data_IF_451490866415
#
_entry.id   IF_451490866415
#
_cell.length_a   1.000
_cell.length_b   1.000
_cell.length_c   1.000
_cell.angle_alpha   90.00
_cell.angle_beta   90.00
_cell.angle_gamma   90.00
#
_symmetry.space_group_name_H-M   'P 1'
#
loop_
_entity.id
_entity.type
_entity.pdbx_description
1 polymer ?
#
# COMPACT_ATOMS: atom_id res chain seq x y z
N UNK A 1 -2.52 -30.70 -13.10
CA UNK A 1 -3.15 -29.67 -11.62
C UNK A 1 -2.87 -28.76 -11.55
N UNK A 2 -3.83 -27.60 -12.63
CA UNK A 2 -3.75 -26.30 -12.72
C UNK A 2 -2.98 -25.29 -11.95
N UNK A 3 -1.60 -25.00 -11.97
CA UNK A 3 -1.02 -23.61 -11.77
C UNK A 3 -1.67 -22.82 -10.74
N UNK A 4 -2.40 -23.07 -9.59
CA UNK A 4 -3.21 -22.01 -8.92
C UNK A 4 -2.46 -20.74 -8.90
N UNK A 5 -0.91 -21.05 -8.56
CA UNK A 5 0.11 -19.96 -7.92
C UNK A 5 0.21 -18.38 -9.35
N UNK A 6 -0.51 -17.42 -8.68
CA UNK A 6 -0.08 -16.23 -9.22
C UNK A 6 1.49 -15.58 -8.94
N UNK A 7 2.03 -16.02 -7.66
CA UNK A 7 3.42 -15.54 -7.51
C UNK A 7 4.19 -17.34 -7.50
N UNK A 8 4.88 -17.24 -8.44
CA UNK A 8 6.42 -18.50 -8.86
C UNK A 8 7.08 -18.21 -7.74
N UNK A 9 7.67 -16.98 -7.76
CA UNK A 9 8.98 -16.87 -6.96
C UNK A 9 10.64 -17.27 -8.13
N UNK A 10 9.99 -16.73 -9.23
CA UNK A 10 11.00 -16.52 -10.48
C UNK A 10 12.00 -15.56 -10.75
N UNK A 11 11.40 -14.63 -9.90
CA UNK A 11 11.83 -13.38 -10.46
C UNK A 11 12.14 -12.99 -11.70
N UNK A 12 10.53 -13.46 -12.75
CA UNK A 12 10.40 -13.05 -13.58
C UNK A 12 9.50 -12.14 -13.66
N UNK A 13 9.12 -10.82 -14.06
CA UNK A 13 7.95 -10.15 -13.95
C UNK A 13 6.84 -10.41 -14.89
N UNK A 14 5.65 -10.72 -14.44
CA UNK A 14 4.40 -11.46 -15.35
C UNK A 14 3.27 -10.36 -14.95
N UNK A 15 2.40 -10.69 -15.74
CA UNK A 15 0.99 -10.17 -15.09
C UNK A 15 -0.46 -10.69 -14.78
N UNK A 16 -0.02 -11.95 -14.07
CA UNK A 16 -0.52 -12.86 -13.61
C UNK A 16 -1.60 -12.73 -11.99
N UNK A 17 -1.57 -11.51 -11.57
CA UNK A 17 -2.35 -10.84 -11.13
C UNK A 17 -4.21 -10.63 -11.37
N UNK A 18 -3.56 -10.31 -12.95
CA UNK A 18 -5.27 -10.33 -13.57
C UNK A 18 -5.70 -11.88 -13.34
N UNK A 19 -5.17 -13.06 -13.39
CA UNK A 19 -5.70 -14.38 -13.29
C UNK A 19 -6.42 -14.08 -11.57
N UNK A 20 -6.18 -13.19 -10.48
CA UNK A 20 -6.62 -13.79 -9.21
C UNK A 20 -8.54 -13.56 -9.34
N UNK A 21 -8.95 -14.14 -8.57
CA UNK A 21 -10.30 -14.54 -8.26
C UNK A 21 -10.94 -12.77 -8.00
N UNK A 22 -12.19 -13.18 -7.84
CA UNK A 22 -13.10 -11.70 -7.62
C UNK A 22 -12.87 -11.85 -5.95
N UNK A 23 -12.65 -10.81 -4.95
CA UNK A 23 -12.70 -10.95 -3.90
C UNK A 23 -13.71 -11.77 -2.97
N UNK A 24 -13.07 -12.50 -2.04
CA UNK A 24 -14.22 -13.03 -1.15
C UNK A 24 -15.11 -12.33 -0.12
N UNK A 25 -16.46 -12.98 -0.09
CA UNK A 25 -17.59 -12.31 0.45
C UNK A 25 -17.20 -11.14 2.05
N UNK A 26 -16.25 -11.79 2.46
CA UNK A 26 -15.91 -11.03 3.60
C UNK A 26 -15.60 -9.57 3.36
N UNK A 27 -14.98 -9.76 2.31
CA UNK A 27 -13.81 -8.29 1.28
C UNK A 27 -15.13 -7.40 1.20
N UNK A 28 -15.99 -6.98 1.69
CA UNK A 28 -17.14 -6.06 0.85
C UNK A 28 -16.14 -4.79 0.85
N UNK A 29 -15.34 -4.27 0.08
CA UNK A 29 -15.14 -3.38 -0.87
C UNK A 29 -15.99 -2.64 -1.76
N UNK A 30 -16.92 -1.95 -1.77
CA UNK A 30 -17.24 -1.21 -2.56
C UNK A 30 -16.45 -1.17 -4.20
N UNK A 31 -15.25 -1.03 -4.15
CA UNK A 31 -14.59 -1.06 -5.57
C UNK A 31 -14.22 -2.69 -6.04
N UNK A 32 -15.01 -3.05 -6.38
CA UNK A 32 -14.90 -4.43 -7.35
C UNK A 32 -14.42 -4.49 -8.67
N UNK A 33 -13.08 -4.60 -8.61
CA UNK A 33 -12.84 -5.06 -10.16
C UNK A 33 -11.34 -6.12 -10.06
N UNK A 34 -11.39 -6.42 -10.76
CA UNK A 34 -10.27 -7.54 -10.75
C UNK A 34 -9.20 -6.50 -11.37
N UNK A 35 -7.54 -6.80 -11.39
CA UNK A 35 -6.82 -5.72 -11.52
C UNK A 35 -6.82 -5.42 -12.98
N UNK A 36 -7.00 -4.73 -13.19
CA UNK A 36 -6.84 -3.83 -15.02
C UNK A 36 -5.66 -3.52 -14.72
N UNK A 37 -4.87 -4.09 -16.06
CA UNK A 37 -3.52 -3.71 -16.28
C UNK A 37 -3.80 -2.82 -16.90
N UNK A 38 -2.59 -1.52 -15.75
CA UNK A 38 -2.47 -0.05 -16.57
C UNK A 38 -1.88 -0.08 -17.72
N UNK A 39 -2.33 0.85 -18.49
CA UNK A 39 -2.11 1.56 -19.80
C UNK A 39 -0.53 1.80 -19.68
N UNK A 40 -0.06 2.29 -18.55
CA UNK A 40 1.36 2.87 -18.02
C UNK A 40 1.71 2.09 -17.07
N UNK A 41 2.60 0.92 -17.22
CA UNK A 41 2.75 0.47 -15.61
C UNK A 41 3.70 1.50 -14.76
N UNK A 42 3.30 0.78 -13.43
CA UNK A 42 4.45 2.32 -12.25
C UNK A 42 5.72 1.23 -12.52
N UNK A 43 6.37 1.71 -13.18
CA UNK A 43 7.70 1.19 -13.74
C UNK A 43 9.02 1.05 -13.54
N UNK A 44 9.09 1.84 -12.60
CA UNK A 44 10.59 1.49 -11.62
C UNK A 44 10.44 0.15 -10.62
N UNK A 45 10.60 -0.82 -11.74
CA UNK A 45 10.84 -1.77 -11.25
C UNK A 45 12.19 -2.38 -10.61
N UNK A 46 13.24 -1.67 -11.33
CA UNK A 46 14.40 -1.94 -10.88
C UNK A 46 15.36 -1.63 -9.89
N UNK A 47 14.82 -0.81 -9.28
CA UNK A 47 14.50 -0.40 -7.80
C UNK A 47 14.14 -1.45 -7.14
N UNK A 48 12.97 -2.23 -7.13
CA UNK A 48 12.77 -3.82 -6.38
C UNK A 48 13.31 -4.90 -7.30
N UNK A 49 14.10 -4.87 -8.53
CA UNK A 49 14.57 -5.93 -8.56
C UNK A 49 16.14 -6.75 -8.03
N UNK A 50 16.60 -4.93 -7.40
CA UNK A 50 17.84 -5.06 -6.63
C UNK A 50 17.51 -5.33 -5.44
N UNK A 51 16.60 -5.39 -4.79
CA UNK A 51 16.63 -5.24 -3.63
C UNK A 51 15.64 -6.83 -3.24
N UNK A 52 14.82 -7.31 -3.91
CA UNK A 52 14.87 -8.77 -4.30
C UNK A 52 15.87 -9.99 -4.30
N UNK A 53 16.77 -9.70 -4.76
CA UNK A 53 17.84 -10.32 -5.12
C UNK A 53 19.29 -10.46 -4.37
N UNK A 54 19.23 -11.68 -3.85
CA UNK A 54 19.07 -13.23 -4.15
C UNK A 54 18.47 -13.86 -2.99
N UNK A 55 17.46 -13.54 -2.82
CA UNK A 55 16.37 -14.57 -1.70
C UNK A 55 15.83 -16.02 -2.75
N UNK A 56 15.98 -16.65 -1.69
CA UNK A 56 15.87 -18.50 -1.97
C UNK A 56 14.52 -18.10 -1.34
N UNK A 57 13.19 -18.28 -2.01
CA UNK A 57 11.57 -18.65 -1.92
C UNK A 57 11.84 -19.99 -2.08
N UNK A 58 11.49 -20.64 -0.98
CA UNK A 58 10.55 -22.11 -0.73
C UNK A 58 9.20 -22.18 -0.66
N UNK A 59 9.24 -23.03 -1.52
CA UNK A 59 7.43 -23.96 -1.54
C UNK A 59 6.51 -23.23 -0.33
N UNK A 60 6.82 -23.14 0.86
CA UNK A 60 6.26 -22.79 1.82
C UNK A 60 5.87 -21.37 1.70
N UNK A 61 6.97 -20.28 1.38
CA UNK A 61 6.82 -18.57 1.52
C UNK A 61 5.78 -18.44 0.18
N UNK A 62 6.30 -19.41 -0.48
CA UNK A 62 5.06 -19.18 -2.23
C UNK A 62 3.85 -19.69 -1.83
N UNK A 63 3.35 -20.52 -1.22
CA UNK A 63 1.90 -21.06 -0.58
C UNK A 63 1.31 -19.96 0.10
N UNK A 64 2.12 -19.87 1.47
CA UNK A 64 2.06 -17.98 2.35
C UNK A 64 1.56 -17.09 1.72
N UNK A 65 2.28 -16.32 0.35
CA UNK A 65 2.37 -15.08 -0.25
C UNK A 65 0.54 -15.49 -1.18
N UNK A 66 0.48 -16.69 -2.08
CA UNK A 66 -0.28 -16.61 -3.11
C UNK A 66 -1.33 -17.02 -2.10
N UNK A 67 -1.80 -17.52 -0.82
CA UNK A 67 -3.18 -18.14 0.08
C UNK A 67 -3.16 -16.28 0.57
N UNK A 68 -2.34 -15.17 0.99
CA UNK A 68 -2.39 -14.17 1.03
C UNK A 68 -3.71 -12.96 0.06
N UNK A 69 -2.83 -13.23 -1.23
CA UNK A 69 -2.99 -13.06 -2.78
C UNK A 69 -4.69 -13.59 -3.00
N UNK A 70 -4.97 -14.93 -2.58
CA UNK A 70 -6.25 -15.62 -2.89
C UNK A 70 -7.04 -14.97 -1.67
N UNK A 71 -6.98 -14.87 -0.44
CA UNK A 71 -7.94 -14.65 0.94
C UNK A 71 -7.85 -13.38 0.69
N UNK A 72 -7.13 -12.34 0.19
CA UNK A 72 -7.16 -10.61 -0.07
C UNK A 72 -6.81 -10.09 1.21
N UNK A 73 -5.95 -11.01 2.04
CA UNK A 73 -5.79 -10.98 3.85
C UNK A 73 -3.91 -10.29 3.83
N UNK A 74 -3.67 -9.32 4.60
CA UNK A 74 -2.13 -8.51 5.10
C UNK A 74 -1.46 -10.30 5.39
N UNK A 75 -0.28 -10.26 5.41
CA UNK A 75 0.50 -11.53 5.17
C UNK A 75 1.38 -10.69 6.26
N UNK A 76 1.55 -11.88 7.20
CA UNK A 76 2.50 -11.14 8.73
C UNK A 76 3.68 -11.66 8.02
N UNK A 77 5.05 -11.54 8.30
CA UNK A 77 6.56 -11.93 8.03
C UNK A 77 7.04 -12.15 9.56
N UNK A 78 7.57 -13.09 9.80
CA UNK A 78 8.38 -12.91 11.07
C UNK A 78 9.35 -14.32 10.82
N UNK A 79 10.26 -14.03 11.78
CA UNK A 79 11.51 -14.70 11.93
C UNK A 79 12.76 -13.61 12.28
N UNK A 80 14.25 -13.85 12.40
CA UNK A 80 14.97 -12.96 13.15
C UNK A 80 15.52 -12.23 12.01
N UNK A 81 15.94 -10.62 12.27
CA UNK A 81 16.62 -9.75 11.34
C UNK A 81 17.57 -10.88 10.38
N UNK A 82 17.92 -10.07 9.40
CA UNK A 82 18.96 -10.46 8.05
C UNK A 82 18.04 -11.18 7.41
N UNK A 83 17.03 -12.11 7.65
CA UNK A 83 16.68 -13.78 7.02
C UNK A 83 15.73 -13.13 5.51
N UNK A 84 15.47 -11.67 4.98
CA UNK A 84 15.37 -11.43 3.69
C UNK A 84 13.83 -10.60 3.32
N UNK A 85 12.98 -10.60 5.01
CA UNK A 85 11.66 -10.59 5.03
C UNK A 85 11.21 -9.35 3.67
N UNK A 86 11.65 -8.13 4.09
CA UNK A 86 11.94 -6.94 3.39
C UNK A 86 11.74 -7.48 1.73
N UNK A 87 13.02 -7.98 1.61
CA UNK A 87 13.56 -8.21 0.29
C UNK A 87 12.07 -9.61 -0.49
N UNK A 88 11.44 -10.52 0.20
CA UNK A 88 10.51 -10.84 -0.03
C UNK A 88 9.26 -10.27 -0.90
N UNK A 89 9.35 -9.30 0.18
CA UNK A 89 8.16 -7.96 -0.14
C UNK A 89 8.33 -7.20 -1.78
N UNK A 90 9.90 -7.11 -1.74
CA UNK A 90 10.48 -6.75 -2.86
C UNK A 90 10.25 -7.40 -4.03
N UNK A 91 10.63 -9.27 -3.99
CA UNK A 91 10.51 -9.74 -4.91
C UNK A 91 9.33 -9.95 -5.79
N UNK A 92 8.06 -10.24 -4.38
CA UNK A 92 6.84 -10.45 -5.06
C UNK A 92 6.18 -9.00 -6.15
N UNK A 93 6.59 -8.00 -5.40
CA UNK A 93 6.08 -6.33 -6.07
C UNK A 93 7.03 -6.36 -7.50
N UNK A 94 8.43 -6.75 -7.62
CA UNK A 94 8.85 -7.42 -9.14
C UNK A 94 7.89 -8.12 -9.91
N UNK A 95 8.30 -9.38 -9.22
CA UNK A 95 7.17 -10.41 -10.00
C UNK A 95 6.11 -10.24 -10.55
N UNK A 96 5.22 -9.82 -9.91
CA UNK A 96 3.71 -9.21 -9.69
C UNK A 96 3.80 -7.97 -10.30
N UNK A 97 4.41 -6.94 -10.74
CA UNK A 97 4.35 -5.85 -11.38
C UNK A 97 4.13 -4.65 -10.62
N UNK A 98 4.02 -4.98 -9.67
CA UNK A 98 3.05 -4.00 -8.26
C UNK A 98 3.71 -2.42 -8.20
N UNK A 99 4.89 -2.18 -8.88
CA UNK A 99 5.44 -0.89 -8.49
C UNK A 99 6.43 -0.90 -7.40
N UNK A 100 6.67 0.48 -7.09
CA UNK A 100 7.93 0.19 -6.15
C UNK A 100 6.53 0.06 -4.83
N UNK A 101 7.42 -0.96 -3.67
CA UNK A 101 7.07 -0.93 -2.26
C UNK A 101 6.64 0.24 -1.24
N UNK A 102 5.58 0.27 -1.18
CA UNK A 102 5.15 1.29 -0.37
C UNK A 102 5.84 1.14 0.92
N UNK A 103 6.83 1.91 2.15
CA UNK A 103 7.44 1.72 2.99
C UNK A 103 7.03 2.58 4.58
N UNK A 104 6.17 2.25 5.45
CA UNK A 104 6.72 2.79 6.45
C UNK A 104 6.86 1.92 7.55
N UNK A 105 8.00 2.30 8.05
CA UNK A 105 8.71 2.16 9.29
C UNK A 105 8.19 2.33 10.60
N UNK A 106 7.85 1.73 11.31
CA UNK A 106 7.11 2.10 13.00
C UNK A 106 8.36 2.75 13.58
N UNK A 107 7.88 3.40 14.43
CA UNK A 107 8.51 4.24 15.33
C UNK A 107 7.74 4.18 17.00
N UNK A 108 8.17 4.63 17.91
CA UNK A 108 7.65 4.79 19.27
C UNK A 108 6.18 5.96 19.23
N UNK A 109 6.66 7.02 17.46
CA UNK A 109 5.62 8.30 17.71
C UNK A 109 4.39 7.62 16.19
N UNK A 110 4.64 6.45 15.74
CA UNK A 110 3.95 6.29 14.35
C UNK A 110 2.51 6.57 14.41
N UNK A 111 1.96 6.97 14.18
CA UNK A 111 0.16 6.70 14.39
C UNK A 111 -0.42 5.83 13.17
N UNK A 112 -1.75 5.57 13.30
CA UNK A 112 -2.50 4.94 11.92
C UNK A 112 -2.67 6.14 11.22
N UNK A 113 -3.00 7.38 11.74
CA UNK A 113 -3.36 8.89 11.32
C UNK A 113 -2.18 9.33 10.28
N UNK A 114 -0.77 9.07 10.87
CA UNK A 114 0.12 9.28 10.23
C UNK A 114 0.50 8.63 8.94
N UNK A 115 -0.09 7.34 9.03
CA UNK A 115 0.29 5.98 7.91
C UNK A 115 -1.04 6.74 6.98
N UNK A 116 -2.21 7.19 7.18
CA UNK A 116 -2.98 7.42 6.44
C UNK A 116 -2.93 8.57 5.57
N UNK A 117 -2.69 9.70 6.19
CA UNK A 117 -2.37 10.99 5.75
C UNK A 117 -2.00 12.21 6.83
N UNK A 118 -1.01 12.98 5.89
CA UNK A 118 -0.96 14.45 7.02
C UNK A 118 -1.75 15.65 6.38
N UNK A 119 -1.81 16.54 6.96
CA UNK A 119 -2.28 17.66 6.56
C UNK A 119 -1.80 19.06 7.49
N UNK A 120 -1.18 20.21 6.32
CA UNK A 120 -0.24 20.85 7.06
C UNK A 120 -1.34 22.27 6.94
N UNK A 121 -2.06 22.26 8.38
CA UNK A 121 -2.76 23.32 8.38
C UNK A 121 -1.86 24.67 8.74
N UNK A 122 -0.41 24.59 9.16
CA UNK A 122 0.12 25.65 9.23
C UNK A 122 0.60 26.52 7.81
N UNK A 123 0.59 25.49 6.92
CA UNK A 123 0.59 26.53 5.58
C UNK A 123 -0.25 26.75 4.90
N UNK A 124 -1.50 26.35 5.46
CA UNK A 124 -3.13 26.76 4.62
C UNK A 124 -2.84 27.77 5.43
N UNK A 125 -2.76 28.13 6.78
CA UNK A 125 -3.14 29.78 7.45
C UNK A 125 -1.90 30.55 6.76
N UNK A 126 -0.87 30.33 6.22
CA UNK A 126 0.03 31.38 5.74
C UNK A 126 -0.54 31.42 4.42
N UNK A 127 -0.77 30.47 3.74
CA UNK A 127 -1.15 30.68 2.30
C UNK A 127 -2.64 31.69 2.25
N UNK A 128 -3.43 31.47 2.89
CA UNK A 128 -4.54 32.47 3.11
C UNK A 128 -4.08 33.87 3.48
N UNK A 129 -3.28 34.09 4.74
CA UNK A 129 -2.65 35.36 5.30
C UNK A 129 -2.07 36.51 3.90
N UNK A 130 -1.04 35.14 3.21
CA UNK A 130 -0.21 36.17 1.92
C UNK A 130 -1.18 36.22 0.58
N UNK A 131 -2.83 35.83 0.79
CA UNK A 131 -3.59 35.83 -0.28
C UNK A 131 -2.76 34.94 -1.80
N UNK A 132 -2.34 34.26 -1.26
CA UNK A 132 -1.58 32.91 -2.71
C UNK A 132 -3.10 32.65 -3.30
N UNK A 133 -2.89 32.25 -4.76
CA UNK A 133 -3.89 31.67 -5.30
C UNK A 133 -4.56 30.48 -4.83
N UNK A 134 -3.65 28.99 -4.26
CA UNK A 134 -3.43 28.00 -2.94
C UNK A 134 -4.37 27.86 -2.59
N UNK A 135 -5.92 28.04 -2.97
CA UNK A 135 -6.96 28.03 -2.37
C UNK A 135 -7.38 26.26 -2.36
N UNK A 136 -7.78 25.45 -2.55
CA UNK A 136 -8.16 24.20 -2.18
C UNK A 136 -6.99 23.42 -0.69
N UNK A 137 -8.02 22.49 -0.42
CA UNK A 137 -7.74 21.32 0.95
C UNK A 137 -6.75 20.87 0.64
N UNK A 138 -6.87 20.37 -0.65
CA UNK A 138 -5.62 19.19 -1.14
C UNK A 138 -4.31 19.74 -0.91
N UNK A 139 -4.11 20.85 -1.31
CA UNK A 139 -2.96 21.11 -1.65
C UNK A 139 -2.17 20.84 -0.39
N UNK A 140 -2.71 20.98 0.84
CA UNK A 140 -2.13 20.80 2.06
C UNK A 140 -2.19 19.52 2.30
N UNK A 141 -3.09 18.44 1.83
CA UNK A 141 -2.90 17.29 1.80
C UNK A 141 -2.24 16.13 1.79
N UNK A 142 -1.13 15.05 2.50
CA UNK A 142 -0.73 14.10 1.50
C UNK A 142 -0.66 12.99 2.24
N UNK A 143 -1.02 12.23 0.87
CA UNK A 143 -1.53 11.06 1.65
C UNK A 143 -0.19 9.92 2.34
N UNK A 144 -0.18 9.24 2.89
CA UNK A 144 0.81 8.31 3.99
C UNK A 144 0.71 7.09 3.16
N UNK A 145 2.05 6.37 3.25
CA UNK A 145 2.33 4.61 2.72
C UNK A 145 0.68 4.01 3.17
N UNK A 146 -0.07 4.01 3.85
CA UNK A 146 -1.11 2.69 3.97
C UNK A 146 -2.00 4.09 3.13
N UNK A 147 -2.30 5.51 3.55
CA UNK A 147 -3.51 5.77 2.98
C UNK A 147 -3.64 5.40 1.29
N UNK A 148 -1.92 5.95 0.49
CA UNK A 148 -1.41 5.39 -0.54
C UNK A 148 -1.94 4.02 -0.75
N UNK A 149 -1.86 2.94 -0.05
CA UNK A 149 -1.98 1.77 -0.74
C UNK A 149 -3.58 1.15 -0.32
N UNK A 150 -4.56 2.16 -0.05
CA UNK A 150 -5.90 2.45 0.20
C UNK A 150 -6.17 2.48 -1.12
N UNK A 151 -6.08 4.34 -1.73
CA UNK A 151 -6.31 4.54 -2.56
C UNK A 151 -6.73 3.81 -3.56
N UNK A 152 -7.43 4.15 -4.24
CA UNK A 152 -8.34 3.46 -5.25
C UNK A 152 -7.40 3.54 -6.72
N UNK A 153 -6.95 2.21 -7.22
CA UNK A 153 -6.08 1.93 -8.59
C UNK A 153 -6.08 0.77 -8.75
N UNK A 154 -5.96 1.20 -10.45
CA UNK A 154 -6.34 0.02 -11.09
C UNK A 154 -5.75 -1.09 -11.06
N UNK A 155 -4.39 -1.24 -10.30
CA UNK A 155 -3.68 -1.85 -10.37
C UNK A 155 -3.05 -2.23 -8.98
N UNK A 156 -2.82 -3.52 -7.62
CA UNK A 156 -2.50 -3.65 -6.75
C UNK A 156 -1.00 -2.79 -6.30
N UNK A 157 -0.92 -2.28 -5.29
CA UNK A 157 0.15 -1.47 -4.91
C UNK A 157 0.58 -2.62 -3.62
N UNK A 158 2.06 -2.71 -2.99
CA UNK A 158 2.63 -3.21 -2.42
C UNK A 158 3.00 -2.58 -0.87
N UNK A 159 2.71 -2.42 0.28
CA UNK A 159 2.78 -2.07 1.27
C UNK A 159 3.42 -3.36 1.81
N UNK A 160 4.98 -2.23 2.74
CA UNK A 160 5.62 -3.11 3.94
C UNK A 160 5.35 -1.77 5.17
N UNK A 161 4.87 -2.55 6.16
CA UNK A 161 4.67 -2.37 7.52
C UNK A 161 5.99 -3.19 8.28
N UNK A 162 7.10 -2.43 8.16
CA UNK A 162 8.44 -2.56 9.19
C UNK A 162 8.34 -2.23 10.55
N UNK A 163 8.87 -3.08 11.61
CA UNK A 163 9.25 -2.75 12.46
C UNK A 163 7.92 -2.27 13.75
N UNK A 164 6.40 -3.15 13.32
CA UNK A 164 5.59 -2.90 13.98
C UNK A 164 5.19 -3.09 15.01
N UNK A 165 6.02 -4.03 15.74
CA UNK A 165 6.46 -4.26 17.46
C UNK A 165 6.93 -2.42 18.30
N UNK A 166 7.71 -2.15 17.21
CA UNK A 166 7.92 -0.46 18.15
C UNK A 166 7.13 0.66 18.47
N UNK A 167 5.96 0.02 17.64
CA UNK A 167 4.85 1.11 17.97
C UNK A 167 4.12 1.42 19.39
N UNK A 168 3.12 2.09 19.20
CA UNK A 168 2.81 2.47 20.50
C UNK A 168 1.63 1.21 20.89
N UNK A 169 0.89 0.83 21.92
CA UNK A 169 -0.01 -0.41 22.25
C UNK A 169 -0.66 -0.50 21.74
N UNK A 170 -1.48 0.87 21.00
CA UNK A 170 -2.93 1.32 20.82
C UNK A 170 -2.43 0.93 19.17
N UNK A 171 -1.33 1.20 18.30
CA UNK A 171 -1.31 0.87 17.11
C UNK A 171 -2.15 0.04 16.17
N UNK A 172 -1.54 -1.77 16.85
CA UNK A 172 -1.82 -2.80 16.02
C UNK A 172 -3.41 -2.72 15.65
N UNK A 173 -3.98 -2.57 16.79
CA UNK A 173 -5.58 -2.73 17.27
C UNK A 173 -6.20 -1.48 15.95
N UNK A 174 -5.59 -0.13 16.28
CA UNK A 174 -6.20 0.47 15.36
C UNK A 174 -5.62 0.10 13.83
N UNK A 175 -5.14 -0.29 13.34
CA UNK A 175 -4.43 -0.62 12.25
C UNK A 175 -5.11 -1.83 12.08
N UNK A 176 -5.48 -2.50 12.75
CA UNK A 176 -6.82 -4.14 12.23
C UNK A 176 -8.01 -3.35 11.56
N UNK A 177 -8.71 -2.08 12.68
CA UNK A 177 -9.79 -1.58 12.13
C UNK A 177 -9.80 -0.99 10.21
N UNK A 178 -8.72 -0.46 10.39
CA UNK A 178 -8.71 0.23 9.14
C UNK A 178 -8.51 -1.07 7.79
N UNK A 179 -7.90 -1.94 8.45
CA UNK A 179 -6.71 -3.06 7.73
C UNK A 179 -8.31 -3.90 7.02
N UNK A 180 -9.55 -3.92 7.88
CA UNK A 180 -10.90 -4.75 7.89
C UNK A 180 -11.85 -4.25 6.94
N UNK A 181 -11.86 -2.52 7.69
CA UNK A 181 -13.11 -1.68 6.91
C UNK A 181 -12.30 -1.47 5.34
N UNK A 182 -10.90 -1.71 5.07
CA UNK A 182 -10.36 -1.02 3.59
C UNK A 182 -10.46 0.40 3.26
N UNK A 183 -11.22 0.97 4.25
CA UNK A 183 -11.60 2.94 3.89
C UNK A 183 -11.19 3.58 5.00
N UNK A 184 -10.91 4.67 5.41
CA UNK A 184 -10.54 5.65 5.73
C UNK A 184 -11.50 7.04 5.72
N UNK A 185 -11.55 7.73 6.55
CA UNK A 185 -12.11 9.23 6.38
C UNK A 185 -11.24 10.19 6.18
N UNK A 186 -11.02 11.40 6.14
CA UNK A 186 -10.42 12.34 6.25
C UNK A 186 -11.13 13.71 6.56
N UNK A 187 -11.36 14.09 7.76
CA UNK A 187 -12.00 15.15 8.51
C UNK A 187 -12.38 16.35 7.99
N UNK A 188 -10.91 16.30 7.95
CA UNK A 188 -10.79 17.57 6.71
C UNK A 188 -11.73 17.83 5.31
N UNK A 189 -11.77 17.01 4.94
CA UNK A 189 -12.47 16.78 3.03
C UNK A 189 -13.99 16.47 3.52
N UNK A 190 -14.22 15.52 4.74
CA UNK A 190 -15.90 15.56 5.00
C UNK A 190 -16.21 16.97 5.58
N UNK A 191 -15.05 18.06 6.03
CA UNK A 191 -16.18 19.12 6.25
C UNK A 191 -15.97 20.49 5.00
N UNK A 192 -15.38 20.12 4.04
CA UNK A 192 -15.25 20.74 2.40
C UNK A 192 -16.95 20.70 2.37
N UNK A 193 -17.09 21.50 1.20
CA UNK A 193 -18.34 21.73 0.19
C UNK A 193 -17.59 21.34 -1.17
N UNK A 194 -16.53 20.59 -1.45
CA UNK A 194 -16.04 20.12 -2.68
C UNK A 194 -16.24 18.87 -3.01
N UNK A 195 -16.79 18.42 -3.68
CA UNK A 195 -17.39 16.98 -4.28
C UNK A 195 -16.21 16.03 -4.61
N UNK A 196 -15.12 16.77 -5.15
CA UNK A 196 -13.87 16.00 -5.28
C UNK A 196 -12.80 16.86 -5.07
N UNK A 197 -11.44 16.62 -4.97
CA UNK A 197 -10.55 16.96 -3.85
C UNK A 197 -9.13 16.35 -4.95
N UNK A 198 -8.32 16.99 -5.20
CA UNK A 198 -6.79 16.15 -5.68
C UNK A 198 -5.87 16.08 -4.87
N UNK A 199 -4.87 15.06 -4.18
CA UNK A 199 -4.36 15.06 -3.38
C UNK A 199 -3.13 14.07 -3.81
N UNK A 200 -2.14 14.86 -3.18
CA UNK A 200 -0.98 14.08 -3.27
C UNK A 200 -0.62 12.77 -2.66
N UNK A 201 -0.14 11.79 -3.50
CA UNK A 201 0.54 10.39 -2.77
C UNK A 201 1.58 11.15 -2.30
N UNK A 202 2.15 9.69 -1.42
CA UNK A 202 3.24 9.09 -0.29
C UNK A 202 4.23 9.40 -1.26
N UNK A 203 4.32 8.90 -3.07
CA UNK A 203 5.39 8.16 -3.42
C UNK A 203 5.61 9.40 -5.03
N UNK A 204 4.93 10.65 -4.74
CA UNK A 204 5.34 11.65 -5.40
C UNK A 204 4.60 11.39 -6.81
N UNK A 205 3.68 10.36 -6.72
CA UNK A 205 2.60 10.00 -8.00
C UNK A 205 2.90 9.77 -9.37
N UNK A 206 2.59 7.88 -8.95
CA UNK A 206 2.38 7.43 -10.24
C UNK A 206 0.80 7.38 -10.23
#
# INVERSE_FOLDING_TARGET
MSDWKIFQGNGIPDNRLTALPLPPPWRKSSVQLKPILPAKPPYDLEAEKGRGAPLQINEEVKRAVNAALFLRRPLLLTGKPGVGKSSLVSAVAYELRMGPVLRWAITSRSTVRSGLYEYDAVGRLQAKDNKEEKTGIGEFLRLGPLGTALFPSDWPRALLIDEIDKGDIDLPNDLLNILEEGKFEIPELVRSNEPSVEIRAYDEGL
#
